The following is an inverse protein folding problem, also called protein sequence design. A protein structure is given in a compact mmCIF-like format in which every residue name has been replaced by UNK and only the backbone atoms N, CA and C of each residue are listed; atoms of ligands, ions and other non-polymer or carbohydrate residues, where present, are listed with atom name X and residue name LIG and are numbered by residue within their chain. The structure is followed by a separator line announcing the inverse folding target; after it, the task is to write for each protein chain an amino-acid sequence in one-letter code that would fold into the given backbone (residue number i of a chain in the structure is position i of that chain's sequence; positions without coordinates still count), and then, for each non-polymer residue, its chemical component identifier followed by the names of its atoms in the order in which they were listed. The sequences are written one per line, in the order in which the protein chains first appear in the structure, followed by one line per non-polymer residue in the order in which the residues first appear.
data_IF_985793167660
#
_entry.id   IF_985793167660
#
_cell.length_a   1.000
_cell.length_b   1.000
_cell.length_c   1.000
_cell.angle_alpha   90.00
_cell.angle_beta   90.00
_cell.angle_gamma   90.00
#
_symmetry.space_group_name_H-M   'P 1'
#
loop_
_entity.id
_entity.type
_entity.pdbx_description
1 polymer ?
#
# COMPACT_ATOMS: atom_id res chain seq x y z
N UNK A 1 6.21 -14.80 -0.68
CA UNK A 1 6.27 -13.55 -0.98
C UNK A 1 6.69 -12.51 -0.03
N UNK A 2 8.32 -11.86 -0.30
CA UNK A 2 8.22 -10.48 0.39
C UNK A 2 7.70 -9.04 -0.27
N UNK A 3 7.27 -7.94 -0.13
CA UNK A 3 7.04 -6.70 -0.28
C UNK A 3 7.63 -5.74 0.86
N UNK A 4 8.25 -5.41 0.04
CA UNK A 4 9.13 -4.26 1.19
C UNK A 4 8.79 -2.89 1.15
N UNK A 5 8.32 -2.44 2.15
CA UNK A 5 7.88 -0.91 2.67
C UNK A 5 8.67 0.27 2.24
N UNK A 6 7.81 1.33 1.09
CA UNK A 6 8.96 2.38 1.33
C UNK A 6 8.74 3.39 1.97
N UNK A 7 7.98 3.81 3.43
CA UNK A 7 8.01 4.14 4.50
C UNK A 7 8.92 5.52 5.03
N UNK A 8 8.66 6.24 4.27
CA UNK A 8 10.31 7.20 4.36
C UNK A 8 10.31 8.45 5.65
N UNK A 9 10.74 8.32 6.27
CA UNK A 9 10.92 9.19 7.66
C UNK A 9 12.08 10.39 7.24
N UNK A 10 12.13 11.15 6.73
CA UNK A 10 13.25 12.41 6.75
C UNK A 10 14.49 12.67 7.99
N UNK A 11 13.36 12.59 8.93
CA UNK A 11 14.71 12.67 10.48
C UNK A 11 14.72 11.16 10.87
N UNK A 12 14.73 9.97 9.77
CA UNK A 12 15.36 8.71 10.49
C UNK A 12 16.31 8.23 8.94
N UNK A 13 16.39 9.19 8.05
CA UNK A 13 17.28 8.70 7.06
C UNK A 13 18.35 8.62 7.65
N UNK A 14 19.77 8.23 7.44
CA UNK A 14 21.21 8.22 7.18
C UNK A 14 21.56 9.84 7.15
N UNK A 15 22.89 10.28 7.78
CA UNK A 15 22.76 11.79 7.32
C UNK A 15 23.63 11.90 6.09
N UNK A 16 24.20 10.95 5.26
CA UNK A 16 24.52 11.53 4.15
C UNK A 16 23.92 11.42 3.49
N UNK A 17 22.64 10.90 3.23
CA UNK A 17 21.33 11.03 2.57
C UNK A 17 20.52 12.46 2.78
N UNK A 18 20.54 12.69 3.89
CA UNK A 18 19.94 13.61 4.68
C UNK A 18 20.43 15.12 4.01
N UNK A 19 22.09 15.34 3.76
CA UNK A 19 22.74 16.14 3.71
C UNK A 19 22.64 16.69 2.07
N UNK A 20 21.61 15.30 1.08
CA UNK A 20 21.35 16.05 0.05
C UNK A 20 20.29 17.33 0.10
N UNK A 21 19.58 17.25 0.52
CA UNK A 21 18.29 18.28 0.58
C UNK A 21 19.36 19.59 0.77
N UNK A 22 20.14 20.08 0.77
CA UNK A 22 21.10 20.88 0.49
C UNK A 22 22.34 20.94 -0.54
N UNK A 23 22.44 20.02 -1.32
CA UNK A 23 23.46 19.75 -2.35
C UNK A 23 22.78 20.02 -3.66
N UNK A 24 22.24 21.11 -3.55
CA UNK A 24 21.82 21.72 -5.32
C UNK A 24 20.41 20.55 -5.75
N UNK A 25 20.47 20.77 -7.45
CA UNK A 25 19.08 19.75 -7.77
C UNK A 25 19.61 18.19 -8.23
N UNK A 26 18.53 17.81 -7.96
CA UNK A 26 18.44 16.40 -9.17
C UNK A 26 17.84 16.61 -10.23
N UNK A 27 18.01 16.16 -11.17
CA UNK A 27 17.74 15.83 -12.77
C UNK A 27 17.11 14.81 -12.93
N UNK A 28 15.67 14.89 -13.47
CA UNK A 28 15.14 13.25 -13.47
C UNK A 28 14.10 13.69 -14.65
N UNK A 29 14.03 12.74 -15.80
CA UNK A 29 13.41 13.21 -16.88
C UNK A 29 12.71 14.29 -17.15
N UNK A 30 13.60 15.54 -17.32
CA UNK A 30 13.83 17.26 -17.52
C UNK A 30 13.26 17.90 -16.29
N UNK A 31 12.43 17.42 -15.44
CA UNK A 31 12.23 17.80 -13.84
C UNK A 31 13.43 17.79 -13.09
N UNK A 32 13.13 18.82 -12.09
CA UNK A 32 14.24 19.22 -11.32
C UNK A 32 14.22 19.11 -9.60
N UNK A 33 14.21 18.25 -8.87
CA UNK A 33 13.97 17.97 -7.36
C UNK A 33 14.79 18.24 -6.51
N UNK A 34 14.67 18.64 -5.30
CA UNK A 34 15.38 19.94 -4.42
C UNK A 34 14.82 19.72 -3.23
N UNK A 35 15.62 19.83 -1.98
CA UNK A 35 15.35 19.80 -0.75
C UNK A 35 14.94 18.11 -0.17
N UNK A 36 13.99 18.34 0.70
CA UNK A 36 13.24 17.21 0.66
C UNK A 36 13.16 15.82 0.46
N UNK A 37 12.53 16.09 -0.72
CA UNK A 37 12.14 15.63 -2.19
C UNK A 37 13.39 14.91 -2.79
N UNK A 38 14.32 15.21 -2.96
CA UNK A 38 16.27 14.81 -3.43
C UNK A 38 16.08 14.06 -2.62
N UNK A 39 16.14 14.01 -1.07
CA UNK A 39 16.60 13.17 -0.47
C UNK A 39 16.18 11.60 -0.27
N UNK A 40 14.35 11.75 -0.37
CA UNK A 40 13.40 10.42 -0.40
C UNK A 40 13.60 9.99 -1.72
N UNK A 41 14.04 10.45 -3.08
CA UNK A 41 14.24 9.94 -4.20
C UNK A 41 15.39 9.08 -4.29
N UNK A 42 16.54 9.76 -3.88
CA UNK A 42 17.61 9.02 -3.59
C UNK A 42 18.14 7.91 -2.44
N UNK A 43 16.90 8.32 -1.30
CA UNK A 43 16.82 6.92 -0.76
C UNK A 43 16.51 5.90 -1.07
N UNK A 44 15.14 6.34 -1.47
CA UNK A 44 13.85 5.06 -2.12
C UNK A 44 14.88 4.32 -3.23
N UNK A 45 15.47 4.80 -4.14
CA UNK A 45 16.53 4.31 -5.02
C UNK A 45 17.43 3.56 -4.49
N UNK A 46 18.23 3.55 -3.42
CA UNK A 46 19.11 3.24 -2.81
C UNK A 46 18.87 1.94 -2.53
N UNK A 47 17.39 2.31 -1.82
CA UNK A 47 16.82 0.88 -1.02
C UNK A 47 16.11 0.05 -2.08
N UNK A 48 15.39 0.20 -3.12
CA UNK A 48 14.78 -0.37 -4.31
C UNK A 48 16.21 -1.04 -5.03
N UNK A 49 17.12 -0.45 -5.22
CA UNK A 49 18.61 -1.39 -6.14
C UNK A 49 18.96 -2.29 -4.87
N UNK A 50 18.96 -2.29 -4.06
CA UNK A 50 19.41 -3.10 -2.95
C UNK A 50 18.82 -4.14 -2.73
N UNK A 51 17.05 -4.53 -2.67
CA UNK A 51 16.30 -5.16 -2.70
C UNK A 51 15.19 -5.75 -4.26
N UNK A 52 15.30 -5.17 -4.83
CA UNK A 52 14.47 -5.78 -6.24
C UNK A 52 14.92 -6.98 -6.47
N UNK A 53 16.04 -7.91 -6.18
CA UNK A 53 16.09 -8.86 -6.19
C UNK A 53 15.59 -9.93 -5.50
N UNK A 54 14.95 -9.45 -4.27
CA UNK A 54 14.68 -10.18 -3.00
C UNK A 54 12.70 -10.05 -3.24
N UNK A 55 12.36 -9.28 -3.52
CA UNK A 55 11.10 -9.26 -3.35
C UNK A 55 10.13 -9.17 -4.74
N UNK A 56 8.71 -9.02 -4.68
CA UNK A 56 7.94 -9.23 -5.37
C UNK A 56 7.01 -7.86 -5.63
N UNK A 57 7.14 -7.16 -4.55
CA UNK A 57 6.36 -5.96 -4.70
C UNK A 57 6.84 -4.57 -3.77
N UNK A 58 6.58 -3.40 -4.03
CA UNK A 58 6.78 -2.45 -3.19
C UNK A 58 5.80 -1.89 -2.44
N UNK A 59 5.82 -0.91 -1.60
CA UNK A 59 4.11 -0.41 -0.89
C UNK A 59 4.66 0.68 -0.11
N UNK A 60 4.97 1.73 -0.81
CA UNK A 60 5.18 3.08 -0.54
C UNK A 60 3.86 3.37 0.69
N UNK A 61 4.09 4.05 1.70
CA UNK A 61 2.62 4.04 2.52
C UNK A 61 2.67 6.01 2.32
N UNK A 62 1.56 6.40 1.67
CA UNK A 62 1.00 7.82 1.28
C UNK A 62 1.49 8.67 2.27
N UNK A 63 1.05 8.46 3.26
CA UNK A 63 1.45 9.51 4.67
C UNK A 63 2.69 10.12 4.92
N UNK A 64 3.87 9.06 4.35
CA UNK A 64 5.42 9.47 4.65
C UNK A 64 5.37 10.26 3.18
N UNK A 65 4.80 10.58 2.32
CA UNK A 65 5.08 11.52 1.42
C UNK A 65 3.62 12.72 1.18
N UNK A 66 2.83 12.14 1.75
CA UNK A 66 1.99 13.34 1.89
C UNK A 66 2.43 14.42 3.19
N UNK A 67 2.92 13.98 4.42
CA UNK A 67 2.80 15.15 5.00
C UNK A 67 4.05 15.78 5.00
N UNK A 68 4.93 15.79 3.42
CA UNK A 68 5.84 16.98 2.52
C UNK A 68 4.89 17.28 2.05
N UNK A 69 4.01 17.58 1.53
CA UNK A 69 3.49 18.45 0.83
C UNK A 69 3.68 17.89 -0.98
N UNK A 70 3.16 19.17 -2.03
CA UNK A 70 3.75 18.74 -3.15
C UNK A 70 5.17 18.42 -3.44
N UNK A 71 6.84 18.44 -2.28
CA UNK A 71 7.19 17.69 -2.90
C UNK A 71 7.78 16.42 -2.33
N UNK A 72 6.77 15.91 -1.03
CA UNK A 72 7.06 14.45 -1.16
C UNK A 72 6.47 13.72 -2.12
N UNK A 73 4.97 14.45 -2.67
CA UNK A 73 4.20 13.72 -3.78
C UNK A 73 5.04 13.74 -5.13
N UNK A 74 5.54 14.50 -5.53
CA UNK A 74 6.54 14.57 -6.72
C UNK A 74 7.84 13.35 -6.28
N UNK A 75 8.41 13.18 -5.03
CA UNK A 75 9.52 12.26 -4.73
C UNK A 75 8.69 10.92 -4.94
N UNK A 76 7.37 10.86 -4.68
CA UNK A 76 6.58 9.41 -4.70
C UNK A 76 6.47 9.37 -6.43
N UNK A 77 6.15 10.38 -6.96
CA UNK A 77 5.66 9.77 -8.62
C UNK A 77 7.06 9.63 -9.06
N UNK A 78 8.60 10.36 -8.78
CA UNK A 78 9.66 10.21 -9.30
C UNK A 78 10.30 8.68 -8.76
N UNK A 79 9.98 8.07 -7.57
CA UNK A 79 10.09 6.80 -7.14
C UNK A 79 9.22 5.59 -7.41
N UNK A 80 8.38 5.78 -8.44
CA UNK A 80 6.92 5.31 -8.77
C UNK A 80 7.73 4.69 -10.29
N UNK A 81 8.13 6.10 -11.03
CA UNK A 81 8.76 6.61 -12.05
C UNK A 81 9.95 5.46 -12.27
N UNK A 82 11.03 5.58 -11.56
CA UNK A 82 12.20 5.00 -11.49
C UNK A 82 12.06 3.25 -11.21
N UNK A 83 11.12 2.44 -10.02
CA UNK A 83 10.39 1.46 -10.11
C UNK A 83 10.10 0.82 -11.66
N UNK A 84 9.33 1.77 -12.13
CA UNK A 84 8.48 1.06 -13.16
C UNK A 84 9.75 0.88 -14.51
N UNK A 85 10.98 1.63 -14.79
CA UNK A 85 11.59 2.06 -15.67
C UNK A 85 12.81 1.01 -15.58
N UNK A 86 13.05 0.45 -14.08
CA UNK A 86 14.40 -0.15 -13.59
C UNK A 86 14.01 -1.96 -13.26
N UNK A 87 12.37 -1.90 -13.30
CA UNK A 87 12.07 -3.15 -12.72
C UNK A 87 10.21 -3.29 -12.90
N UNK A 88 10.31 -3.19 -14.03
CA UNK A 88 8.86 -3.06 -14.64
C UNK A 88 7.83 -4.42 -14.53
N UNK A 89 8.98 -5.33 -13.65
CA UNK A 89 7.89 -6.80 -13.39
C UNK A 89 7.35 -7.04 -11.59
N UNK A 90 8.14 -5.63 -10.81
CA UNK A 90 7.63 -5.65 -9.51
C UNK A 90 6.59 -5.15 -9.34
N UNK A 91 5.46 -5.56 -8.39
CA UNK A 91 4.39 -4.76 -8.41
C UNK A 91 3.84 -3.88 -7.40
N UNK A 92 3.32 -2.79 -7.69
CA UNK A 92 3.24 -1.64 -6.96
C UNK A 92 2.14 -1.23 -6.23
N UNK A 93 2.38 -1.38 -4.90
CA UNK A 93 1.07 -0.85 -4.11
C UNK A 93 1.06 0.27 -3.81
N UNK A 94 -0.14 1.25 -3.17
CA UNK A 94 -0.29 2.32 -3.03
C UNK A 94 -0.97 2.22 -1.61
N UNK A 95 -0.53 1.79 -0.43
CA UNK A 95 -0.87 2.16 0.44
C UNK A 95 -1.75 3.62 1.43
N UNK A 96 -2.61 3.35 0.92
CA UNK A 96 -3.47 5.04 0.63
C UNK A 96 -4.65 4.73 1.96
N UNK A 97 -5.04 3.62 1.40
CA UNK A 97 -6.37 3.46 2.46
C UNK A 97 -7.45 4.73 2.45
N UNK A 98 -7.62 4.60 0.85
CA UNK A 98 -8.71 5.36 0.68
C UNK A 98 -10.30 5.26 0.68
N UNK A 99 -11.20 5.53 1.09
CA UNK A 99 -12.45 5.41 0.94
C UNK A 99 -13.54 6.15 1.07
N UNK A 100 -14.01 6.34 -0.33
CA UNK A 100 -15.19 7.19 -0.73
C UNK A 100 -16.10 6.93 -2.15
N UNK A 101 -17.09 7.21 -2.25
CA UNK A 101 -18.33 6.58 -3.03
C UNK A 101 -18.40 7.62 -4.50
N UNK A 102 -19.12 6.84 -5.32
CA UNK A 102 -19.04 7.19 -6.47
C UNK A 102 -18.50 8.02 -7.37
N UNK A 103 -18.28 9.41 -7.73
CA UNK A 103 -17.51 10.11 -8.47
C UNK A 103 -15.82 9.87 -8.10
N UNK A 104 -16.19 10.46 -6.60
CA UNK A 104 -15.05 11.12 -5.73
C UNK A 104 -14.33 9.68 -5.77
N UNK A 105 -14.28 8.34 -5.53
CA UNK A 105 -13.85 6.96 -5.77
C UNK A 105 -13.29 6.54 -7.25
N UNK A 106 -14.09 7.09 -8.18
CA UNK A 106 -13.69 7.07 -9.01
C UNK A 106 -12.29 7.87 -9.23
N UNK A 107 -11.75 9.06 -8.99
CA UNK A 107 -10.99 9.88 -9.19
C UNK A 107 -10.09 9.54 -8.52
N UNK A 108 -10.27 8.77 -7.48
CA UNK A 108 -9.06 8.25 -6.67
C UNK A 108 -8.64 7.13 -7.14
N UNK A 109 -9.55 6.44 -7.74
CA UNK A 109 -9.15 5.00 -8.80
C UNK A 109 -8.12 5.84 -9.86
N UNK A 110 -8.68 6.49 -10.81
CA UNK A 110 -7.87 6.94 -11.70
C UNK A 110 -6.65 7.62 -11.19
N UNK A 111 -6.68 8.64 -10.48
CA UNK A 111 -5.32 9.32 -9.75
C UNK A 111 -4.51 7.81 -9.13
N UNK A 112 -4.62 6.48 -9.22
CA UNK A 112 -3.61 5.90 -8.76
C UNK A 112 -3.23 4.74 -9.84
N UNK A 113 -4.31 4.41 -10.72
CA UNK A 113 -3.94 3.06 -11.44
C UNK A 113 -3.41 4.16 -13.11
N UNK A 114 -3.99 5.58 -13.61
CA UNK A 114 -3.76 5.56 -14.74
C UNK A 114 -2.64 7.15 -14.12
N UNK A 115 -2.27 8.02 -13.31
CA UNK A 115 -1.96 9.07 -13.55
C UNK A 115 -0.82 8.72 -12.55
N UNK A 116 -0.24 7.87 -12.09
CA UNK A 116 0.78 7.73 -10.76
C UNK A 116 1.23 5.97 -10.83
N UNK A 117 0.37 5.13 -12.07
CA UNK A 117 0.73 3.99 -12.26
C UNK A 117 0.95 2.82 -11.16
N UNK A 118 0.49 2.72 -10.28
CA UNK A 118 0.47 1.85 -9.58
C UNK A 118 -0.44 0.68 -10.18
N UNK A 119 -0.20 -0.81 -9.14
CA UNK A 119 -0.46 -2.09 -9.50
C UNK A 119 -2.58 -2.08 -8.34
N UNK A 120 -2.11 -1.89 -7.50
CA UNK A 120 -2.82 -1.83 -6.61
C UNK A 120 -3.20 -1.02 -5.36
N UNK A 121 -4.41 -0.58 -4.74
CA UNK A 121 -4.66 0.56 -3.50
C UNK A 121 -5.18 0.02 -2.24
N UNK A 122 -4.81 0.17 -1.38
CA UNK A 122 -5.41 -0.18 -0.47
C UNK A 122 -6.64 0.79 -0.02
N UNK A 123 -7.83 0.15 0.49
CA UNK A 123 -8.90 0.62 0.58
C UNK A 123 -9.34 0.52 1.89
N UNK A 124 -10.15 1.28 2.83
CA UNK A 124 -11.20 1.11 3.58
C UNK A 124 -12.67 0.79 3.39
N UNK A 125 -13.34 -0.43 3.98
CA UNK A 125 -14.34 -0.39 3.48
C UNK A 125 -15.38 -0.23 3.95
N UNK A 126 -15.43 0.50 5.11
CA UNK A 126 -16.55 1.40 5.63
C UNK A 126 -17.83 1.90 5.08
N UNK A 127 -17.52 2.47 4.27
CA UNK A 127 -18.55 3.14 3.30
C UNK A 127 -19.34 1.88 2.21
N UNK A 128 -18.92 0.70 2.38
CA UNK A 128 -19.37 -0.29 1.79
C UNK A 128 -19.50 -0.59 0.59
N UNK A 129 -19.78 -1.15 -0.32
CA UNK A 129 -19.36 -1.78 -1.61
C UNK A 129 -18.77 -0.81 -2.69
N UNK A 130 -19.60 0.64 -2.58
CA UNK A 130 -19.77 1.68 -3.63
C UNK A 130 -18.35 2.09 -2.96
N UNK A 131 -18.16 1.95 -2.01
CA UNK A 131 -16.14 2.07 -2.15
C UNK A 131 -15.35 1.18 -2.53
N UNK A 132 -15.59 0.34 -3.23
CA UNK A 132 -14.84 -0.46 -3.76
C UNK A 132 -15.18 -0.26 -5.20
N UNK A 133 -16.12 -0.96 -5.49
CA UNK A 133 -16.35 -1.17 -6.98
C UNK A 133 -15.57 -0.35 -8.00
N UNK A 134 -15.67 1.24 -7.70
CA UNK A 134 -15.13 1.84 -8.86
C UNK A 134 -13.94 1.34 -9.03
N UNK A 135 -12.91 0.98 -7.99
CA UNK A 135 -11.37 0.03 -8.43
C UNK A 135 -11.63 -0.99 -8.97
N UNK A 136 -12.74 -1.88 -9.11
CA UNK A 136 -12.39 -2.93 -9.57
C UNK A 136 -12.83 -2.76 -11.05
N UNK A 137 -13.28 -1.90 -11.65
CA UNK A 137 -13.58 -1.43 -12.86
C UNK A 137 -12.29 -1.31 -13.98
N UNK A 138 -10.83 -1.46 -13.59
CA UNK A 138 -9.99 -1.42 -13.64
C UNK A 138 -9.27 -2.85 -13.99
N UNK A 139 -9.16 -3.15 -15.57
CA UNK A 139 -8.31 -4.50 -15.94
C UNK A 139 -7.04 -4.18 -15.11
N UNK A 140 -6.92 -5.87 -14.81
CA UNK A 140 -5.03 -5.84 -14.26
C UNK A 140 -4.85 -5.09 -13.19
N UNK A 141 -5.62 -4.51 -12.26
CA UNK A 141 -5.37 -3.99 -11.09
C UNK A 141 -6.03 -4.19 -10.13
N UNK A 142 -5.56 -4.20 -8.65
CA UNK A 142 -6.09 -5.07 -7.49
C UNK A 142 -6.55 -3.82 -6.54
N UNK A 143 -7.64 -4.43 -6.12
CA UNK A 143 -8.81 -3.16 -4.71
C UNK A 143 -7.38 -4.85 -3.37
N UNK A 144 -7.06 -3.31 -2.60
CA UNK A 144 -6.47 -4.64 -1.42
C UNK A 144 -7.41 -3.59 -0.23
N UNK A 145 -8.56 -4.86 0.08
CA UNK A 145 -9.33 -4.13 1.10
C UNK A 145 -8.60 -4.48 3.08
N UNK A 146 -9.12 -3.57 3.79
CA UNK A 146 -9.15 -3.79 5.07
C UNK A 146 -9.98 -4.41 5.76
N UNK A 147 -9.25 -5.78 6.13
CA UNK A 147 -10.44 -6.62 6.76
C UNK A 147 -9.81 -6.67 8.29
N UNK A 148 -8.75 -7.46 8.82
CA UNK A 148 -7.93 -7.36 10.23
C UNK A 148 -7.17 -6.75 10.17
N UNK A 149 -6.97 -6.03 11.00
CA UNK A 149 -5.72 -4.73 11.14
C UNK A 149 -5.08 -5.26 12.26
N UNK A 150 -3.71 -4.60 12.18
CA UNK A 150 -2.56 -5.87 13.54
C UNK A 150 -2.65 -4.18 14.74
N UNK A 151 -3.86 -3.15 14.49
CA UNK A 151 -3.66 -2.09 15.93
C UNK A 151 -4.35 -2.85 16.85
N UNK A 152 -3.97 -2.34 18.09
CA UNK A 152 -4.61 -3.15 19.20
C UNK A 152 -6.10 -2.48 19.71
N UNK A 153 -6.37 -1.38 18.81
CA UNK A 153 -7.84 -0.44 18.43
C UNK A 153 -8.69 -1.57 17.97
N UNK A 154 -8.49 -2.38 16.86
CA UNK A 154 -9.23 -3.29 15.85
C UNK A 154 -9.93 -3.67 16.49
N UNK A 155 -9.96 -4.13 17.74
CA UNK A 155 -11.21 -5.42 18.56
C UNK A 155 -12.72 -4.01 18.35
N UNK A 156 -12.68 -2.96 18.72
CA UNK A 156 -13.57 -2.01 18.82
C UNK A 156 -14.40 -2.02 17.53
N UNK A 157 -13.91 -2.19 16.56
CA UNK A 157 -15.29 -2.29 15.63
C UNK A 157 -14.87 -3.73 14.35
N UNK A 158 -13.68 -4.21 14.34
CA UNK A 158 -13.36 -5.49 13.37
C UNK A 158 -13.86 -6.73 14.30
N UNK A 159 -13.95 -6.78 15.39
CA UNK A 159 -14.68 -7.66 15.90
C UNK A 159 -16.11 -7.22 16.79
N UNK A 160 -16.36 -6.52 16.46
CA UNK A 160 -17.91 -6.72 16.85
C UNK A 160 -19.05 -7.54 15.68
N UNK A 161 -20.40 -8.31 15.96
CA UNK A 161 -20.84 -9.20 15.62
C UNK A 161 -21.73 -8.46 14.44
N UNK A 162 -21.70 -9.03 13.11
CA UNK A 162 -22.85 -9.03 12.11
C UNK A 162 -23.51 -10.13 12.17
N UNK A 163 -24.47 -10.30 11.78
CA UNK A 163 -25.27 -11.49 11.68
C UNK A 163 -24.75 -13.01 12.21
N UNK A 164 -23.80 -12.70 13.55
CA UNK A 164 -22.95 -14.15 14.16
C UNK A 164 -21.60 -14.36 13.70
N UNK A 165 -21.06 -13.33 12.85
CA UNK A 165 -19.97 -13.20 12.28
C UNK A 165 -19.21 -12.08 12.66
N UNK A 166 -17.89 -12.07 12.70
CA UNK A 166 -16.89 -10.83 12.96
C UNK A 166 -16.81 -10.19 12.02
N UNK A 167 -17.41 -9.01 12.61
CA UNK A 167 -17.23 -7.60 11.22
C UNK A 167 -16.60 -7.81 10.19
N UNK A 168 -15.38 -8.00 10.50
CA UNK A 168 -13.95 -8.43 9.66
C UNK A 168 -14.08 -9.85 8.23
N UNK A 169 -14.93 -10.53 9.12
CA UNK A 169 -15.43 -11.79 8.33
C UNK A 169 -16.80 -11.34 6.99
N UNK A 170 -17.77 -10.85 7.93
CA UNK A 170 -18.75 -9.73 6.73
C UNK A 170 -18.42 -9.03 6.06
N UNK A 171 -17.25 -7.92 5.93
CA UNK A 171 -16.82 -7.13 5.22
C UNK A 171 -16.22 -8.45 4.18
N UNK A 172 -15.39 -9.25 4.04
CA UNK A 172 -14.79 -10.13 3.46
C UNK A 172 -15.67 -11.23 2.85
N UNK A 173 -16.56 -11.34 3.25
CA UNK A 173 -17.61 -12.33 2.08
C UNK A 173 -18.27 -10.95 1.74
N UNK A 174 -18.84 -9.85 2.10
CA UNK A 174 -19.72 -9.06 1.16
C UNK A 174 -18.27 -8.82 -0.61
N UNK A 175 -17.33 -8.42 0.06
CA UNK A 175 -15.84 -7.73 -1.35
C UNK A 175 -15.77 -8.97 -2.31
N UNK A 176 -15.63 -10.41 -2.01
CA UNK A 176 -15.55 -11.16 -2.15
C UNK A 176 -16.69 -11.80 -3.36
N UNK A 177 -18.19 -11.12 -3.08
CA UNK A 177 -19.42 -11.27 -3.94
C UNK A 177 -19.49 -10.24 -4.96
N UNK A 178 -18.60 -9.21 -4.49
CA UNK A 178 -18.26 -8.04 -5.69
C UNK A 178 -17.10 -8.49 -6.74
N UNK A 179 -16.23 -9.16 -6.75
CA UNK A 179 -14.91 -9.41 -7.15
C UNK A 179 -14.23 -10.45 -7.10
N UNK A 180 -13.25 -11.12 -7.65
CA UNK A 180 -12.73 -12.30 -8.05
C UNK A 180 -11.26 -12.13 -7.62
N UNK A 181 -10.06 -13.40 -7.23
CA UNK A 181 -9.30 -13.33 -6.66
C UNK A 181 -8.41 -13.16 -7.34
N UNK A 182 -8.49 -12.07 -8.86
CA UNK A 182 -7.51 -11.84 -9.70
C UNK A 182 -7.30 -10.32 -9.24
N UNK A 183 -8.57 -10.23 -9.05
CA UNK A 183 -8.29 -8.05 -8.40
C UNK A 183 -8.63 -7.61 -6.88
N UNK A 184 -8.87 -8.49 -5.96
CA UNK A 184 -9.22 -8.53 -4.53
C UNK A 184 -8.23 -9.46 -4.16
N UNK A 185 -7.56 -8.18 -3.12
CA UNK A 185 -6.53 -8.79 -1.90
C UNK A 185 -7.32 -8.09 -0.61
N UNK A 186 -6.56 -8.67 0.67
CA UNK A 186 -6.78 -8.59 1.71
C UNK A 186 -5.96 -7.83 3.04
N UNK A 187 -5.78 -7.08 3.51
CA UNK A 187 -4.97 -6.82 4.07
C UNK A 187 -5.74 -7.65 5.58
N UNK A 188 -4.38 -8.28 6.28
CA UNK A 188 -4.42 -9.21 7.65
C UNK A 188 -3.15 -8.81 8.27
N UNK A 189 -3.53 -8.31 9.20
CA UNK A 189 -2.38 -7.98 10.68
C UNK A 189 -1.35 -8.85 10.66
N UNK A 190 -0.15 -9.00 10.78
CA UNK A 190 0.40 -10.40 11.29
C UNK A 190 0.95 -10.26 12.66
N UNK A 191 0.27 -9.63 13.72
CA UNK A 191 0.01 -10.01 14.99
C UNK A 191 -0.98 -10.63 14.79
N UNK A 192 -1.93 -11.16 14.02
CA UNK A 192 -2.96 -12.12 14.04
C UNK A 192 -2.65 -13.73 13.82
N UNK A 193 -1.63 -14.01 13.85
CA UNK A 193 -1.29 -15.23 12.97
C UNK A 193 -2.11 -16.66 13.46
N UNK A 194 -2.43 -16.71 14.62
CA UNK A 194 -3.79 -17.20 15.23
C UNK A 194 -4.90 -17.10 14.50
N UNK A 195 -5.33 -15.86 13.62
CA UNK A 195 -6.74 -15.82 12.44
C UNK A 195 -5.77 -16.24 11.01
N UNK A 196 -4.88 -16.49 10.96
CA UNK A 196 -4.11 -16.33 9.41
C UNK A 196 -4.52 -17.99 8.76
N UNK A 197 -4.36 -18.97 9.65
CA UNK A 197 -5.30 -20.21 9.32
C UNK A 197 -6.47 -20.49 9.13
N UNK A 198 -7.39 -19.80 9.90
CA UNK A 198 -8.83 -19.61 9.99
C UNK A 198 -9.35 -18.79 8.55
N UNK A 199 -8.21 -17.91 8.34
CA UNK A 199 -8.92 -17.28 7.25
C UNK A 199 -8.35 -17.33 5.98
N UNK A 200 -7.72 -18.11 5.82
CA UNK A 200 -7.09 -18.82 4.57
C UNK A 200 -8.27 -19.76 4.32
N UNK A 201 -8.91 -20.51 5.01
CA UNK A 201 -9.45 -21.75 5.19
C UNK A 201 -10.66 -20.66 4.66
N UNK A 202 -11.22 -19.84 5.08
CA UNK A 202 -12.61 -18.84 4.58
C UNK A 202 -12.33 -18.35 3.61
N UNK A 203 -10.87 -17.36 2.98
CA UNK A 203 -10.78 -17.04 2.08
C UNK A 203 -9.86 -17.74 0.97
N UNK A 204 -9.91 -18.97 0.09
CA UNK A 204 -8.67 -19.82 0.26
C UNK A 204 -7.50 -19.17 -1.35
N UNK A 205 -8.33 -18.39 -2.16
CA UNK A 205 -7.71 -18.16 -3.06
C UNK A 205 -7.06 -16.95 -3.83
N UNK A 206 -7.56 -15.90 -2.65
CA UNK A 206 -7.15 -14.33 -2.74
C UNK A 206 -5.61 -14.14 -2.00
N UNK A 207 -5.25 -13.16 -2.53
CA UNK A 207 -3.61 -12.95 -1.66
C UNK A 207 -4.02 -12.08 -0.78
N UNK A 208 -3.17 -12.10 0.61
CA UNK A 208 -3.79 -11.81 1.56
C UNK A 208 -1.65 -10.60 1.97
N UNK A 209 -2.28 -8.91 2.03
CA UNK A 209 -0.89 -8.34 2.24
C UNK A 209 -0.94 -8.52 4.09
N UNK A 210 -0.16 -8.85 4.38
CA UNK A 210 0.09 -9.23 5.48
C UNK A 210 1.12 -7.80 6.79
N UNK A 211 1.10 -6.47 7.14
CA UNK A 211 1.49 -5.67 7.71
C UNK A 211 1.92 -6.17 8.72
N UNK A 212 3.73 -5.70 9.38
CA UNK A 212 3.65 -5.64 10.70
C UNK A 212 4.31 -6.80 10.79
N UNK A 213 5.08 -7.70 9.92
CA UNK A 213 6.26 -8.27 10.15
C UNK A 213 7.37 -7.62 10.36
N UNK A 214 7.97 -7.81 11.55
CA UNK A 214 9.04 -6.65 12.20
C UNK A 214 8.85 -5.81 12.99
N UNK A 215 8.63 -4.66 12.42
CA UNK A 215 8.50 -2.90 13.07
C UNK A 215 7.29 -3.05 14.06
N UNK A 216 6.28 -4.17 14.05
CA UNK A 216 5.11 -4.40 14.53
C UNK A 216 5.13 -5.28 15.51
N UNK A 217 6.57 -6.12 15.04
CA UNK A 217 5.94 -7.53 16.49
C UNK A 217 5.95 -8.67 15.64
N UNK A 218 5.40 -8.51 14.10
CA UNK A 218 4.88 -9.98 13.85
C UNK A 218 6.13 -10.58 13.73
N UNK A 219 6.16 -12.05 13.52
CA UNK A 219 7.14 -12.88 13.11
C UNK A 219 7.05 -13.60 11.62
N UNK A 220 8.24 -13.52 10.93
CA UNK A 220 7.90 -14.07 9.52
C UNK A 220 8.08 -15.40 9.50
N UNK A 221 8.85 -16.28 10.91
CA UNK A 221 8.07 -17.73 11.06
C UNK A 221 6.92 -18.57 11.62
N UNK A 222 6.03 -17.21 12.37
CA UNK A 222 4.60 -17.42 12.24
C UNK A 222 3.86 -17.52 11.30
#
# INVERSE_FOLDING_TARGET
MLCVGLDVDFNKMPEHIKALATKGELAIKGELYKGKARSIIEFNKAIVDATAAHCVAYKPNLAFYECYGIEGLRALDATVDYIRTKYPEIFLIADAKRGDIGNTAKMYAKAFFEEMDFDAVTIAPYMGADSVTPFLEYKDKWAIVLALTSNASAYQFQSAQKDGKPLYQAVMEEMMEISTPDNMMFVVGATKADKLEELRSFCPDNFFLVPGVGAQGGSAEE
#
